data_IF_705228717429
#
_entry.id   IF_705228717429
#
_cell.length_a   1.000
_cell.length_b   1.000
_cell.length_c   1.000
_cell.angle_alpha   90.00
_cell.angle_beta   90.00
_cell.angle_gamma   90.00
#
_symmetry.space_group_name_H-M   'P 1'
#
loop_
_entity.id
_entity.type
_entity.pdbx_description
1 polymer ?
#
# COMPACT_ATOMS: atom_id res chain seq x y z
N UNK A 1 -15.29 -7.12 -16.16
CA UNK A 1 -15.11 -7.15 -14.81
C UNK A 1 -15.83 -5.95 -13.73
N UNK A 2 -16.50 -5.74 -12.83
CA UNK A 2 -17.00 -4.60 -11.84
C UNK A 2 -15.94 -4.32 -10.91
N UNK A 3 -15.18 -3.26 -10.74
CA UNK A 3 -13.93 -3.60 -9.78
C UNK A 3 -15.47 -2.95 -8.43
N UNK A 4 -14.89 -3.73 -7.21
CA UNK A 4 -15.76 -3.29 -6.18
C UNK A 4 -16.94 -3.76 -5.73
N UNK A 5 -17.48 -5.02 -6.63
CA UNK A 5 -18.83 -5.69 -6.31
C UNK A 5 -18.51 -6.17 -4.97
N UNK A 6 -19.60 -5.61 -4.22
CA UNK A 6 -19.78 -6.55 -2.32
C UNK A 6 -19.26 -5.50 -1.84
N UNK A 7 -18.85 -4.41 -2.02
CA UNK A 7 -17.92 -3.44 -0.93
C UNK A 7 -18.86 -2.73 -0.18
N UNK A 8 -18.65 -2.86 1.06
CA UNK A 8 -19.40 -2.14 2.05
C UNK A 8 -18.38 -1.14 2.80
N UNK A 9 -18.67 0.11 3.00
CA UNK A 9 -18.52 1.28 2.93
C UNK A 9 -18.50 1.06 4.68
N UNK A 10 -17.22 1.61 5.20
CA UNK A 10 -17.11 1.63 6.58
C UNK A 10 -18.03 2.91 7.15
N UNK A 11 -18.72 3.26 8.30
CA UNK A 11 -19.14 4.41 8.63
C UNK A 11 -18.12 5.14 9.16
N UNK A 12 -18.39 6.37 9.63
CA UNK A 12 -17.75 7.48 10.26
C UNK A 12 -16.91 6.92 11.56
N UNK A 13 -17.52 6.37 12.55
CA UNK A 13 -16.88 5.98 13.45
C UNK A 13 -15.67 4.88 13.27
N UNK A 14 -16.62 3.68 11.86
CA UNK A 14 -15.61 2.62 12.14
C UNK A 14 -14.37 3.32 11.26
N UNK A 15 -13.97 4.45 10.28
CA UNK A 15 -13.44 5.02 9.91
C UNK A 15 -12.37 5.49 10.90
N UNK A 16 -12.83 6.42 11.63
CA UNK A 16 -11.93 7.03 13.04
C UNK A 16 -11.32 6.04 14.00
N UNK A 17 -12.33 5.09 14.44
CA UNK A 17 -11.43 4.13 15.00
C UNK A 17 -10.45 3.30 14.34
N UNK A 18 -10.44 3.08 13.39
CA UNK A 18 -9.37 2.17 12.07
C UNK A 18 -8.13 3.40 12.09
N UNK A 19 -8.57 4.47 11.99
CA UNK A 19 -7.57 5.67 11.99
C UNK A 19 -6.39 5.57 13.14
N UNK A 20 -7.18 5.66 14.44
CA UNK A 20 -6.39 6.08 15.76
C UNK A 20 -5.63 4.85 15.65
N UNK A 21 -5.94 3.69 15.23
CA UNK A 21 -4.73 2.29 15.56
C UNK A 21 -3.64 2.79 14.72
N UNK A 22 -3.09 3.32 13.91
CA UNK A 22 -1.79 3.20 12.97
C UNK A 22 -1.61 4.67 12.95
N UNK A 23 -1.75 6.11 13.62
CA UNK A 23 -1.98 7.48 14.12
C UNK A 23 0.20 7.13 14.09
N UNK A 24 0.17 7.06 15.15
CA UNK A 24 1.86 6.88 14.70
C UNK A 24 2.55 6.15 14.56
N UNK A 25 2.19 5.22 13.21
CA UNK A 25 2.81 4.76 12.00
C UNK A 25 3.07 5.10 10.99
N UNK A 26 1.42 6.03 10.79
CA UNK A 26 1.39 7.01 9.15
C UNK A 26 1.73 8.16 9.52
N UNK A 27 2.50 8.92 10.91
CA UNK A 27 3.21 9.95 10.71
C UNK A 27 4.94 9.96 10.98
N UNK A 28 4.86 9.29 11.40
CA UNK A 28 6.75 8.52 11.93
C UNK A 28 7.75 8.34 10.72
N UNK A 29 7.16 8.54 9.17
CA UNK A 29 8.06 8.21 8.15
C UNK A 29 8.10 6.50 7.86
N UNK A 30 7.73 5.77 8.91
CA UNK A 30 8.49 4.22 8.88
C UNK A 30 7.80 3.80 7.36
N UNK A 31 7.28 3.83 6.91
CA UNK A 31 6.33 3.36 5.30
C UNK A 31 6.23 4.10 4.15
N UNK A 32 6.93 5.34 4.42
CA UNK A 32 7.47 6.00 3.14
C UNK A 32 7.91 5.36 2.09
N UNK A 33 8.78 4.35 2.16
CA UNK A 33 9.22 3.81 0.80
C UNK A 33 8.37 2.72 0.12
N UNK A 34 7.26 2.72 0.66
CA UNK A 34 6.20 1.71 0.41
C UNK A 34 5.38 2.90 -0.73
N UNK A 35 4.89 4.11 -0.77
CA UNK A 35 4.92 5.24 -1.37
C UNK A 35 6.00 5.65 -2.33
N UNK A 36 7.10 5.57 -2.24
CA UNK A 36 8.16 6.77 -2.89
C UNK A 36 9.25 5.67 -3.81
N UNK A 37 9.05 4.34 -3.81
CA UNK A 37 10.16 3.53 -4.01
C UNK A 37 9.40 2.56 -4.77
N UNK A 38 10.44 1.88 -5.54
CA UNK A 38 10.14 0.18 -6.10
C UNK A 38 10.80 -0.99 -5.16
N UNK A 39 11.25 -0.46 -3.53
CA UNK A 39 11.44 -1.52 -2.88
C UNK A 39 10.78 -2.64 -2.43
N UNK A 40 9.38 -2.35 -2.80
CA UNK A 40 8.42 -3.36 -2.19
C UNK A 40 7.20 -3.96 -3.85
N UNK A 41 8.13 -3.46 -4.87
CA UNK A 41 7.50 -3.75 -6.00
C UNK A 41 7.84 -5.13 -6.61
N UNK A 42 6.90 -6.17 -7.04
CA UNK A 42 7.19 -7.61 -7.53
C UNK A 42 7.95 -7.25 -8.75
N UNK A 43 8.31 -8.73 -9.01
CA UNK A 43 9.17 -8.65 -10.11
C UNK A 43 8.20 -8.29 -11.53
N UNK A 44 6.98 -8.67 -11.55
CA UNK A 44 5.86 -8.45 -12.79
C UNK A 44 6.45 -6.64 -13.10
N UNK A 45 5.84 -5.95 -11.82
CA UNK A 45 5.85 -4.85 -11.59
C UNK A 45 7.23 -4.02 -12.09
N UNK A 46 7.78 -4.33 -11.81
CA UNK A 46 9.37 -3.81 -12.06
C UNK A 46 9.39 -4.07 -13.15
N UNK A 47 9.28 -4.63 -14.02
CA UNK A 47 9.35 -5.33 -15.68
C UNK A 47 9.12 -4.80 -16.46
N UNK A 48 7.42 -3.86 -15.90
CA UNK A 48 6.26 -3.56 -16.56
C UNK A 48 7.18 -1.71 -17.13
N UNK A 49 7.85 -1.48 -16.31
CA UNK A 49 8.06 -0.29 -15.57
C UNK A 49 9.78 0.05 -15.89
N UNK A 50 10.43 -0.93 -16.85
CA UNK A 50 11.31 -1.23 -16.81
C UNK A 50 12.40 -1.11 -16.05
N UNK A 51 12.47 -1.39 -15.13
CA UNK A 51 13.33 -1.32 -14.04
C UNK A 51 14.10 -2.77 -14.12
N UNK A 52 15.36 -2.40 -13.04
CA UNK A 52 16.15 -3.80 -13.09
C UNK A 52 15.68 -4.04 -11.63
N UNK A 53 15.69 -6.12 -12.20
CA UNK A 53 14.68 -7.08 -11.52
C UNK A 53 16.31 -7.36 -11.05
N UNK A 54 16.18 -6.84 -9.12
CA UNK A 54 16.86 -7.66 -8.22
C UNK A 54 16.85 -9.51 -8.42
N UNK A 55 17.72 -10.34 -8.75
CA UNK A 55 17.20 -11.92 -8.35
C UNK A 55 17.62 -12.00 -7.25
N UNK A 56 16.45 -12.21 -6.03
CA UNK A 56 16.74 -12.77 -5.20
C UNK A 56 17.53 -13.99 -4.87
N UNK A 57 18.60 -14.43 -4.28
CA UNK A 57 19.05 -15.94 -4.64
C UNK A 57 18.67 -16.28 -3.54
#
# INVERSE_FOLDING_TARGET
MKAGRGFKPLDKDQLASMRAKVEDAAGDGRIELFKSTQHFDGPHHKKQHGFTVEETS
#
